data_IF_450918345219
#
_entry.id   IF_450918345219
#
_cell.length_a   1.000
_cell.length_b   1.000
_cell.length_c   1.000
_cell.angle_alpha   90.00
_cell.angle_beta   90.00
_cell.angle_gamma   90.00
#
_symmetry.space_group_name_H-M   'P 1'
#
loop_
_entity.id
_entity.type
_entity.pdbx_description
1 polymer ?
#
# COMPACT_ATOMS: atom_id res chain seq x y z
N UNK A 1 -13.48 18.69 13.78
CA UNK A 1 -13.77 18.63 12.21
C UNK A 1 -12.03 17.72 11.89
N UNK A 2 -11.35 18.41 12.52
CA UNK A 2 -10.47 17.68 12.30
C UNK A 2 -10.03 15.74 13.02
N UNK A 3 -10.30 16.01 14.22
CA UNK A 3 -10.70 14.32 14.90
C UNK A 3 -11.52 13.70 14.52
N UNK A 4 -12.43 13.95 13.96
CA UNK A 4 -13.70 13.21 13.03
C UNK A 4 -13.05 12.40 11.60
N UNK A 5 -12.19 13.10 11.03
CA UNK A 5 -11.50 12.76 9.83
C UNK A 5 -10.46 11.59 10.25
N UNK A 6 -9.70 11.82 11.67
CA UNK A 6 -8.83 10.69 12.17
C UNK A 6 -9.93 9.39 12.86
N UNK A 7 -10.50 9.39 13.15
CA UNK A 7 -11.39 8.70 14.05
C UNK A 7 -12.23 7.83 12.55
N UNK A 8 -12.97 8.99 11.61
CA UNK A 8 -12.72 8.33 10.29
C UNK A 8 -12.62 7.36 9.37
N UNK A 9 -10.89 7.63 9.50
CA UNK A 9 -9.87 7.01 8.86
C UNK A 9 -9.55 5.83 9.42
N UNK A 10 -9.71 5.96 11.18
CA UNK A 10 -9.22 4.45 11.96
C UNK A 10 -10.47 3.56 11.55
N UNK A 11 -11.63 3.95 11.71
CA UNK A 11 -12.24 3.01 12.20
C UNK A 11 -12.23 2.21 10.13
N UNK A 12 -12.52 3.12 9.12
CA UNK A 12 -12.30 2.94 7.84
C UNK A 12 -11.58 1.35 8.12
N UNK A 13 -9.73 1.85 8.10
CA UNK A 13 -8.75 1.10 8.27
C UNK A 13 -8.87 -0.03 9.10
N UNK A 14 -9.84 -0.33 10.08
CA UNK A 14 -9.88 -1.43 10.79
C UNK A 14 -10.94 -2.27 10.21
N UNK A 15 -12.02 -1.97 9.60
CA UNK A 15 -12.90 -2.34 8.95
C UNK A 15 -12.60 -3.08 7.48
N UNK A 16 -11.80 -2.53 7.14
CA UNK A 16 -10.62 -2.89 6.47
C UNK A 16 -10.00 -4.36 6.25
N UNK A 17 -9.40 -4.40 7.85
CA UNK A 17 -8.47 -5.93 8.10
C UNK A 17 -9.52 -6.58 8.37
N UNK A 18 -11.04 -6.88 8.58
CA UNK A 18 -12.14 -7.30 8.92
C UNK A 18 -12.31 -7.98 7.65
N UNK A 19 -12.81 -7.22 6.77
CA UNK A 19 -13.20 -7.46 5.74
C UNK A 19 -12.38 -8.39 4.36
N UNK A 20 -11.08 -7.77 4.46
CA UNK A 20 -10.19 -8.77 3.67
C UNK A 20 -10.40 -10.23 3.49
N UNK A 21 -11.03 -10.96 4.21
CA UNK A 21 -11.36 -12.35 4.42
C UNK A 21 -12.17 -12.68 4.02
N UNK A 22 -12.95 -11.54 3.13
CA UNK A 22 -14.56 -11.79 2.90
C UNK A 22 -13.96 -12.13 1.33
N UNK A 23 -14.93 -13.27 1.17
CA UNK A 23 -14.74 -14.34 -0.49
C UNK A 23 -14.92 -13.21 -1.33
N UNK A 24 -16.42 -12.77 -1.40
CA UNK A 24 -17.04 -11.40 -2.86
C UNK A 24 -15.46 -10.41 -2.00
N UNK A 25 -14.99 -9.64 -1.22
CA UNK A 25 -13.88 -8.80 -1.96
C UNK A 25 -12.67 -8.99 -2.61
N UNK A 26 -12.22 -10.51 -2.06
CA UNK A 26 -11.06 -11.43 -3.12
C UNK A 26 -11.32 -11.47 -4.30
N UNK A 27 -12.46 -11.69 -4.88
CA UNK A 27 -13.13 -11.88 -6.07
C UNK A 27 -13.03 -10.73 -6.83
N UNK A 28 -13.11 -9.84 -6.18
CA UNK A 28 -13.70 -8.25 -6.94
C UNK A 28 -11.93 -7.77 -6.93
N UNK A 29 -11.17 -8.19 -5.73
CA UNK A 29 -9.96 -7.65 -6.17
C UNK A 29 -9.03 -8.57 -7.50
N UNK A 30 -9.95 -9.53 -6.97
CA UNK A 30 -8.74 -10.43 -9.07
C UNK A 30 -9.56 -9.83 -10.33
N UNK A 31 -10.52 -9.30 -9.84
CA UNK A 31 -11.02 -8.75 -11.29
C UNK A 31 -10.53 -7.63 -11.41
N UNK A 32 -10.55 -6.54 -10.77
CA UNK A 32 -9.44 -5.62 -10.49
C UNK A 32 -8.23 -5.40 -11.00
N UNK A 33 -7.42 -6.67 -10.71
CA UNK A 33 -6.50 -6.63 -10.50
C UNK A 33 -5.73 -7.16 -12.05
N UNK A 34 -6.71 -8.01 -12.92
CA UNK A 34 -6.68 -8.29 -14.23
C UNK A 34 -7.03 -7.50 -14.85
N UNK A 35 -8.35 -6.62 -14.68
CA UNK A 35 -8.45 -5.16 -15.72
C UNK A 35 -7.43 -4.30 -15.71
N UNK A 36 -6.28 -4.31 -14.31
CA UNK A 36 -4.66 -3.16 -14.60
C UNK A 36 -4.10 -4.35 -15.40
N UNK A 37 -4.16 -5.57 -15.56
CA UNK A 37 -3.27 -6.35 -16.59
C UNK A 37 -3.62 -6.09 -18.10
N UNK A 38 -5.07 -6.31 -17.94
CA UNK A 38 -4.80 -5.93 -19.49
C UNK A 38 -4.81 -4.48 -20.31
N UNK A 39 -5.02 -3.72 -18.65
CA UNK A 39 -4.69 -2.07 -19.99
C UNK A 39 -3.42 -1.69 -19.55
N UNK A 40 -2.06 -3.07 -19.00
CA UNK A 40 -1.18 -3.03 -19.31
C UNK A 40 -0.45 -2.38 -20.73
N UNK A 41 -0.02 -0.68 -20.81
CA UNK A 41 0.73 -0.41 -21.80
C UNK A 41 1.72 0.31 -21.61
N UNK A 42 2.92 -0.13 -22.76
CA UNK A 42 4.39 0.12 -22.12
C UNK A 42 4.16 1.83 -21.54
N UNK A 43 3.28 2.97 -21.59
CA UNK A 43 3.40 3.90 -21.39
C UNK A 43 2.70 3.82 -20.22
N UNK A 44 1.93 3.10 -19.65
CA UNK A 44 0.92 3.14 -18.37
C UNK A 44 2.19 2.30 -17.36
N UNK A 45 3.00 1.69 -17.51
CA UNK A 45 4.20 0.80 -17.43
C UNK A 45 5.17 1.91 -16.36
N UNK A 46 5.84 2.62 -17.38
CA UNK A 46 6.85 3.64 -17.48
C UNK A 46 6.07 4.80 -16.12
N UNK A 47 4.98 5.76 -16.84
CA UNK A 47 4.25 6.09 -15.11
C UNK A 47 4.22 5.44 -13.97
N UNK A 48 3.46 4.41 -13.87
CA UNK A 48 3.51 3.68 -12.70
C UNK A 48 4.69 3.68 -11.77
N UNK A 49 5.54 2.44 -13.17
CA UNK A 49 6.90 2.83 -11.92
C UNK A 49 7.63 3.98 -11.81
N UNK A 50 7.52 5.20 -12.37
CA UNK A 50 7.78 6.52 -12.13
C UNK A 50 7.09 6.99 -10.40
N UNK A 51 6.08 6.92 -10.18
CA UNK A 51 5.25 6.96 -9.61
C UNK A 51 5.82 6.14 -7.83
N UNK A 52 5.66 5.39 -8.37
CA UNK A 52 6.66 4.07 -7.33
C UNK A 52 7.82 4.21 -6.65
N UNK A 53 8.66 4.77 -7.77
CA UNK A 53 9.97 5.47 -7.22
C UNK A 53 10.13 6.71 -6.75
N UNK A 54 9.03 7.57 -6.89
CA UNK A 54 9.10 8.85 -5.53
C UNK A 54 8.48 8.49 -4.45
N UNK A 55 7.75 7.47 -4.51
CA UNK A 55 7.54 7.02 -3.17
C UNK A 55 8.36 6.18 -2.51
N UNK A 56 9.37 5.40 -2.94
CA UNK A 56 10.52 4.90 -2.10
C UNK A 56 11.29 5.20 -1.36
N UNK A 57 11.76 4.78 -0.74
CA UNK A 57 12.31 5.24 0.54
C UNK A 57 13.77 5.92 -0.47
N UNK A 58 14.31 5.43 -1.28
CA UNK A 58 15.25 6.12 -2.06
C UNK A 58 15.27 7.25 -2.57
N UNK A 59 14.18 7.87 -2.55
CA UNK A 59 13.59 9.29 -3.00
C UNK A 59 13.34 9.90 -1.96
N UNK A 60 12.23 9.27 -1.12
CA UNK A 60 11.69 10.04 0.22
C UNK A 60 12.67 10.51 1.06
N UNK A 61 14.18 10.01 1.26
CA UNK A 61 14.71 9.84 2.12
C UNK A 61 15.96 11.10 2.24
N UNK A 62 16.28 11.50 1.06
CA UNK A 62 17.11 12.51 0.63
C UNK A 62 16.39 13.90 0.70
N UNK A 63 15.07 13.27 -0.04
CA UNK A 63 14.11 14.47 0.17
C UNK A 63 13.54 14.99 2.01
N UNK A 64 13.62 13.93 2.67
CA UNK A 64 13.41 14.43 4.17
C UNK A 64 14.80 15.07 4.79
N UNK A 65 15.92 14.67 4.58
CA UNK A 65 17.13 15.42 4.65
C UNK A 65 17.33 16.18 4.09
N UNK A 66 16.52 17.06 3.27
CA UNK A 66 16.45 18.48 2.31
C UNK A 66 15.81 19.53 3.36
N UNK A 67 14.85 18.89 3.62
CA UNK A 67 13.23 19.59 4.21
C UNK A 67 14.01 19.65 5.83
N UNK A 68 14.88 18.71 6.20
CA UNK A 68 15.33 18.76 7.81
C UNK A 68 16.81 19.88 7.43
N UNK A 69 17.32 20.15 6.81
CA UNK A 69 18.36 20.97 6.57
C UNK A 69 17.41 22.56 6.58
N UNK A 70 16.42 22.47 5.70
CA UNK A 70 15.61 23.93 6.04
C UNK A 70 15.08 24.03 7.12
N UNK A 71 14.51 23.23 7.74
CA UNK A 71 13.76 23.09 9.20
C UNK A 71 14.80 23.71 10.61
N UNK A 72 16.15 22.96 10.50
CA UNK A 72 17.03 23.63 11.21
C UNK A 72 17.54 24.75 10.94
N UNK A 73 17.44 25.33 9.72
CA UNK A 73 18.23 26.67 9.47
C UNK A 73 16.86 27.21 9.73
N UNK A 74 15.73 27.23 10.21
CA UNK A 74 14.64 27.82 10.56
C UNK A 74 14.05 27.78 12.31
N UNK A 75 15.34 26.87 12.63
CA UNK A 75 15.43 26.49 14.35
C UNK A 75 13.91 25.62 14.70
N UNK A 76 13.25 25.88 13.73
CA UNK A 76 12.14 24.65 13.71
C UNK A 76 12.41 23.12 14.20
N UNK A 77 12.84 22.86 15.30
CA UNK A 77 13.17 21.95 16.27
C UNK A 77 12.19 20.93 16.27
N UNK A 78 10.90 21.35 16.51
CA UNK A 78 9.54 20.95 16.92
C UNK A 78 9.08 19.72 15.46
N UNK A 79 8.93 20.87 14.82
CA UNK A 79 8.35 20.41 13.25
C UNK A 79 9.72 19.09 12.60
N UNK A 80 11.29 19.50 13.09
CA UNK A 80 12.23 18.09 12.51
C UNK A 80 11.70 17.45 13.59
N UNK A 81 11.45 17.16 14.84
CA UNK A 81 10.66 16.00 15.47
C UNK A 81 10.09 15.37 14.83
N UNK A 82 8.93 16.21 14.88
CA UNK A 82 7.67 15.58 13.97
C UNK A 82 7.74 14.72 12.66
N UNK A 83 8.77 15.29 11.87
CA UNK A 83 9.07 14.82 10.61
C UNK A 83 10.08 13.75 10.77
N UNK A 84 10.80 13.24 11.49
CA UNK A 84 11.42 11.98 11.70
C UNK A 84 9.69 11.02 12.42
N UNK A 85 9.95 11.45 13.10
CA UNK A 85 8.83 10.95 13.85
C UNK A 85 7.44 10.17 13.23
N UNK A 86 7.29 10.97 11.89
CA UNK A 86 6.46 10.46 10.97
C UNK A 86 6.69 9.53 10.01
N UNK A 87 8.26 9.74 9.85
CA UNK A 87 8.61 8.95 8.55
C UNK A 87 9.40 7.50 9.46
N UNK A 88 9.67 7.39 10.28
CA UNK A 88 9.75 6.29 10.86
C UNK A 88 8.62 5.84 11.46
N UNK A 89 7.72 6.39 11.99
CA UNK A 89 6.34 5.60 12.56
C UNK A 89 5.64 5.47 11.32
N UNK A 90 5.28 5.68 10.40
CA UNK A 90 5.04 5.32 9.47
C UNK A 90 5.37 3.98 8.80
N UNK A 91 6.35 3.88 8.59
CA UNK A 91 6.92 2.83 8.39
C UNK A 91 7.12 1.11 9.22
N UNK A 92 7.64 1.86 10.44
CA UNK A 92 7.54 0.93 11.83
C UNK A 92 5.87 0.17 12.30
N UNK A 93 4.91 1.11 11.91
CA UNK A 93 4.05 0.85 11.80
C UNK A 93 3.36 0.01 10.49
N UNK A 94 3.39 -0.06 9.38
CA UNK A 94 3.09 -0.54 8.22
C UNK A 94 4.37 -1.65 8.35
N UNK A 95 5.56 -1.76 9.12
CA UNK A 95 5.99 -3.41 9.36
C UNK A 95 5.26 -4.22 10.42
N UNK A 96 4.92 -3.75 11.41
CA UNK A 96 4.06 -4.33 12.92
C UNK A 96 2.94 -5.12 11.74
N UNK A 97 1.91 -3.96 10.84
CA UNK A 97 0.80 -4.28 10.90
C UNK A 97 0.81 -5.77 9.60
N UNK A 98 2.05 -5.44 8.49
CA UNK A 98 2.49 -6.52 7.63
C UNK A 98 2.68 -8.11 8.00
N UNK A 99 3.36 -7.85 9.47
CA UNK A 99 3.93 -9.25 10.48
C UNK A 99 2.74 -9.27 10.80
N UNK A 100 1.52 -8.91 11.44
CA UNK A 100 0.84 -9.36 12.32
C UNK A 100 -0.76 -9.91 11.06
N UNK A 101 -0.63 -9.46 10.02
CA UNK A 101 -1.85 -9.08 8.88
C UNK A 101 -1.48 -10.67 8.10
N UNK A 102 -0.09 -11.17 8.31
CA UNK A 102 0.42 -12.08 6.91
C UNK A 102 -0.48 -12.09 6.03
N UNK A 103 -0.40 -11.02 5.15
CA UNK A 103 -1.82 -11.27 3.82
C UNK A 103 -0.86 -11.70 3.03
N UNK A 104 -0.64 -12.89 2.20
CA UNK A 104 -0.58 -13.57 1.19
C UNK A 104 -0.72 -12.46 0.07
N UNK A 105 0.61 -12.21 -0.80
CA UNK A 105 0.06 -11.41 -2.02
C UNK A 105 -0.06 -12.19 -3.50
N UNK A 106 -1.38 -12.50 -4.43
CA UNK A 106 -1.49 -13.01 -4.74
C UNK A 106 -0.80 -12.86 -6.05
N UNK A 107 -0.35 -14.16 -6.34
CA UNK A 107 0.74 -14.81 -7.31
C UNK A 107 0.27 -14.52 -8.65
N UNK A 108 -0.19 -13.32 -9.12
CA UNK A 108 -0.79 -13.20 -10.85
C UNK A 108 1.23 -13.30 -12.13
N UNK A 109 1.33 -14.08 -11.97
CA UNK A 109 2.38 -14.13 -12.97
C UNK A 109 2.17 -14.77 -14.51
N UNK A 110 2.83 -14.92 -15.66
CA UNK A 110 2.31 -14.91 -16.86
C UNK A 110 1.73 -16.27 -17.55
N UNK A 111 1.93 -17.46 -16.21
CA UNK A 111 1.64 -18.55 -16.51
C UNK A 111 0.41 -18.42 -15.62
N UNK A 112 -0.85 -18.18 -16.93
CA UNK A 112 -2.23 -19.53 -16.32
C UNK A 112 -1.51 -21.02 -16.98
N UNK A 113 -1.72 -21.40 -16.19
CA UNK A 113 -3.13 -22.59 -15.38
C UNK A 113 -2.92 -23.10 -14.33
N UNK A 114 -3.15 -22.46 -12.89
CA UNK A 114 -3.52 -23.41 -11.79
C UNK A 114 -4.36 -23.10 -10.86
N UNK A 115 -4.87 -21.65 -10.75
CA UNK A 115 -5.45 -20.72 -10.16
C UNK A 115 -7.19 -20.90 -10.68
N UNK A 116 -7.25 -21.44 -11.56
CA UNK A 116 -9.03 -21.69 -12.24
C UNK A 116 -9.09 -23.08 -11.32
N UNK A 117 -8.10 -24.28 -12.01
CA UNK A 117 -8.19 -25.39 -11.86
C UNK A 117 -8.88 -25.94 -10.42
N UNK A 118 -8.07 -25.03 -9.03
CA UNK A 118 -9.00 -25.19 -7.51
C UNK A 118 -10.23 -24.70 -7.31
N UNK A 119 -10.66 -23.49 -7.79
CA UNK A 119 -12.27 -23.01 -7.83
C UNK A 119 -12.85 -23.71 -8.67
N UNK A 120 -12.61 -24.41 -9.72
CA UNK A 120 -13.45 -25.09 -10.65
C UNK A 120 -13.67 -26.93 -10.28
N UNK A 121 -12.67 -27.10 -9.38
CA UNK A 121 -12.57 -28.37 -8.57
C UNK A 121 -13.87 -28.30 -7.43
N UNK A 122 -13.27 -27.43 -6.78
CA UNK A 122 -14.29 -27.41 -5.73
C UNK A 122 -16.00 -26.85 -5.63
N UNK A 123 -16.24 -26.21 -6.54
CA UNK A 123 -17.33 -26.00 -7.47
C UNK A 123 -17.74 -26.07 -8.58
N UNK A 124 -18.06 -27.66 -8.23
CA UNK A 124 -19.39 -28.20 -9.65
C UNK A 124 -18.73 -29.96 -9.60
N UNK A 125 -19.80 -31.03 -9.91
CA UNK A 125 -20.01 -32.18 -10.15
C UNK A 125 -18.91 -33.09 -10.32
#
# INVERSE_FOLDING_TARGET
MKWFLVILSLLLFVGLIFAFQIPLLIDFDLKILLFFEDIRTPFFDQFFTIITEIGSIRVLFPLCIGVSLYLVYKRCFLELVCLWTLFWGSRWLNFLLKEWVQRDRPRVGPTRPTFLTSISRNKGL
#
